data_IF_096497458039
#
_entry.id   IF_096497458039
#
_cell.length_a   1.000
_cell.length_b   1.000
_cell.length_c   1.000
_cell.angle_alpha   90.00
_cell.angle_beta   90.00
_cell.angle_gamma   90.00
#
_symmetry.space_group_name_H-M   'P 1'
#
loop_
_entity.id
_entity.type
_entity.pdbx_description
1 polymer ?
#
# COMPACT_ATOMS: atom_id res chain seq x y z
N UNK A 1 41.91 -15.01 -8.96
CA UNK A 1 41.30 -16.03 -8.03
C UNK A 1 40.04 -15.97 -7.46
N UNK A 2 38.93 -17.00 -8.21
CA UNK A 2 37.70 -16.98 -8.16
C UNK A 2 37.17 -17.03 -6.74
N UNK A 3 36.59 -16.34 -5.61
CA UNK A 3 36.26 -16.49 -5.07
C UNK A 3 34.86 -16.75 -5.02
N UNK A 4 34.36 -17.71 -5.35
CA UNK A 4 32.34 -18.40 -5.36
C UNK A 4 32.65 -18.22 -3.95
N UNK A 5 31.65 -17.56 -3.21
CA UNK A 5 30.93 -18.17 -2.19
C UNK A 5 30.19 -19.01 -1.89
N UNK A 6 30.53 -19.82 -0.82
CA UNK A 6 29.44 -21.29 -0.78
C UNK A 6 28.00 -21.32 -0.72
N UNK A 7 27.27 -22.04 -1.33
CA UNK A 7 25.76 -22.29 -0.90
C UNK A 7 25.82 -22.21 0.46
N UNK A 8 25.01 -21.14 1.21
CA UNK A 8 25.01 -21.13 2.30
C UNK A 8 23.50 -22.58 2.37
N UNK A 9 24.34 -23.37 3.21
CA UNK A 9 24.01 -24.67 3.54
C UNK A 9 22.41 -24.81 4.02
N UNK A 10 21.64 -25.29 3.51
CA UNK A 10 20.18 -25.45 4.56
C UNK A 10 19.99 -25.97 5.62
N UNK A 11 20.90 -27.31 5.55
CA UNK A 11 20.79 -27.45 6.91
C UNK A 11 21.76 -26.87 8.28
N UNK A 12 22.45 -26.21 7.82
CA UNK A 12 23.02 -25.04 8.81
C UNK A 12 21.91 -24.56 9.20
N UNK A 13 20.88 -23.63 8.48
CA UNK A 13 19.67 -22.92 8.95
C UNK A 13 18.84 -23.60 10.10
N UNK A 14 18.90 -24.76 9.45
CA UNK A 14 17.75 -25.88 10.26
C UNK A 14 17.87 -26.25 11.23
N UNK A 15 19.43 -26.79 11.58
CA UNK A 15 20.07 -26.94 12.84
C UNK A 15 20.20 -25.56 14.25
N UNK A 16 20.42 -24.48 13.58
CA UNK A 16 20.04 -22.92 13.92
C UNK A 16 18.83 -22.64 14.51
N UNK A 17 17.77 -23.35 13.95
CA UNK A 17 16.56 -23.30 14.02
C UNK A 17 15.87 -24.08 15.60
N UNK A 18 16.80 -25.02 15.09
CA UNK A 18 16.56 -26.02 15.90
C UNK A 18 17.03 -25.95 17.33
N UNK A 19 18.27 -25.31 17.24
CA UNK A 19 19.11 -25.23 18.57
C UNK A 19 18.37 -24.09 19.19
N UNK A 20 17.29 -23.03 18.86
CA UNK A 20 16.34 -22.52 19.55
C UNK A 20 15.17 -23.02 20.05
N UNK A 21 14.73 -24.03 19.74
CA UNK A 21 13.42 -24.54 20.23
C UNK A 21 12.04 -24.41 19.13
N UNK A 22 12.28 -23.65 18.08
CA UNK A 22 11.38 -23.72 16.80
C UNK A 22 11.35 -25.08 16.28
N UNK A 23 10.46 -25.88 16.33
CA UNK A 23 10.09 -26.84 15.87
C UNK A 23 9.07 -26.04 14.57
N UNK A 24 9.25 -25.70 13.21
CA UNK A 24 8.69 -25.40 11.89
C UNK A 24 8.07 -26.31 11.34
N UNK A 25 6.77 -26.41 11.56
CA UNK A 25 6.07 -27.52 10.95
C UNK A 25 5.83 -27.24 9.26
N UNK A 26 4.68 -28.26 8.41
CA UNK A 26 4.62 -27.73 7.18
C UNK A 26 4.18 -26.54 6.35
N UNK A 27 2.51 -26.37 7.55
CA UNK A 27 2.17 -25.27 7.34
C UNK A 27 2.76 -23.81 7.45
N UNK A 28 3.75 -23.96 8.80
CA UNK A 28 4.53 -22.81 8.69
C UNK A 28 5.91 -22.42 8.02
N UNK A 29 6.32 -23.61 6.89
CA UNK A 29 7.17 -23.67 5.89
C UNK A 29 6.36 -22.86 4.67
N UNK A 30 5.29 -23.61 4.44
CA UNK A 30 4.60 -23.19 3.18
C UNK A 30 4.34 -21.39 3.53
N UNK A 31 3.75 -20.73 4.55
CA UNK A 31 3.54 -19.48 4.91
C UNK A 31 5.34 -18.59 4.52
N UNK A 32 6.01 -19.39 4.97
CA UNK A 32 7.58 -18.50 4.85
C UNK A 32 7.45 -18.62 2.89
N UNK A 33 7.39 -20.17 2.31
CA UNK A 33 7.19 -19.60 1.60
C UNK A 33 6.29 -18.89 0.48
N UNK A 34 5.33 -18.77 0.52
CA UNK A 34 4.18 -18.03 0.89
C UNK A 34 4.55 -16.36 0.39
N UNK A 35 5.07 -15.92 1.52
CA UNK A 35 5.72 -14.84 1.85
C UNK A 35 7.10 -14.07 1.33
N UNK A 36 8.36 -14.99 0.93
CA UNK A 36 8.87 -15.18 0.14
C UNK A 36 8.30 -15.21 -1.58
N UNK A 37 7.49 -15.70 -2.02
CA UNK A 37 7.38 -15.61 -3.73
C UNK A 37 6.59 -14.09 -3.61
N UNK A 38 5.64 -14.15 -2.51
CA UNK A 38 4.86 -12.70 -2.58
C UNK A 38 6.26 -11.78 -2.85
N UNK A 39 6.71 -11.61 -1.82
CA UNK A 39 7.91 -10.15 -1.75
C UNK A 39 9.08 -10.33 -3.02
N UNK A 40 9.41 -11.43 -3.85
CA UNK A 40 9.67 -11.76 -5.12
C UNK A 40 9.45 -11.38 -5.95
N UNK A 41 7.81 -11.61 -6.28
CA UNK A 41 6.77 -11.27 -7.32
C UNK A 41 6.75 -10.14 -7.34
N UNK A 42 6.12 -9.46 -6.37
CA UNK A 42 6.02 -8.17 -6.04
C UNK A 42 7.22 -7.19 -6.10
N UNK A 43 8.28 -7.32 -5.61
CA UNK A 43 9.26 -6.41 -5.96
C UNK A 43 10.04 -6.34 -7.11
N UNK A 44 9.81 -7.47 -7.88
CA UNK A 44 10.22 -7.57 -9.56
C UNK A 44 9.35 -6.84 -10.69
N UNK A 45 7.91 -6.54 -9.72
CA UNK A 45 7.01 -6.23 -10.53
C UNK A 45 7.25 -4.67 -10.70
N UNK A 46 7.19 -3.88 -9.37
CA UNK A 46 7.54 -2.54 -8.67
C UNK A 46 8.91 -1.95 -9.29
N UNK A 47 10.13 -2.62 -9.53
CA UNK A 47 11.18 -2.68 -9.66
C UNK A 47 11.20 -1.88 -11.34
N UNK A 48 10.80 -3.38 -12.11
CA UNK A 48 10.23 -3.34 -13.63
C UNK A 48 9.51 -2.57 -13.80
N UNK A 49 8.36 -2.07 -13.31
CA UNK A 49 7.57 -0.85 -13.83
C UNK A 49 8.52 0.65 -13.74
N UNK A 50 9.28 0.76 -12.19
CA UNK A 50 10.45 1.59 -11.98
C UNK A 50 11.04 2.38 -13.36
N UNK A 51 11.80 0.89 -13.80
CA UNK A 51 13.02 0.81 -14.58
C UNK A 51 11.92 1.27 -15.64
N UNK A 52 10.89 0.85 -15.90
CA UNK A 52 10.01 1.49 -17.40
C UNK A 52 9.91 2.98 -17.28
N UNK A 53 10.10 3.61 -16.44
CA UNK A 53 10.35 5.12 -16.14
C UNK A 53 8.31 5.43 -15.67
N UNK A 54 7.74 4.11 -15.52
CA UNK A 54 6.22 4.14 -15.14
C UNK A 54 5.94 4.13 -13.50
N UNK A 55 7.06 4.93 -12.99
CA UNK A 55 6.86 5.55 -11.56
C UNK A 55 6.37 7.09 -11.55
N UNK A 56 6.09 7.24 -10.51
CA UNK A 56 5.52 8.83 -9.84
C UNK A 56 6.81 9.73 -9.68
N UNK A 57 6.95 10.85 -9.04
CA UNK A 57 7.62 11.65 -8.86
C UNK A 57 6.63 12.06 -7.37
N UNK A 58 5.61 12.42 -7.37
CA UNK A 58 4.56 12.44 -6.22
C UNK A 58 4.45 11.29 -5.10
N UNK A 59 4.60 10.27 -5.22
CA UNK A 59 4.87 9.01 -4.12
C UNK A 59 6.10 8.93 -4.15
N UNK A 60 6.92 8.02 -5.08
CA UNK A 60 8.48 7.78 -4.96
C UNK A 60 9.24 8.59 -5.28
N UNK A 61 9.25 9.86 -5.98
CA UNK A 61 9.84 10.40 -5.99
C UNK A 61 10.37 11.24 -4.73
N UNK A 62 9.45 11.57 -4.01
CA UNK A 62 9.09 12.24 -2.67
C UNK A 62 9.71 11.40 -1.37
N UNK A 63 9.44 10.35 -1.23
CA UNK A 63 10.01 9.34 -0.43
C UNK A 63 11.59 9.08 -0.98
N UNK A 64 11.62 9.16 -2.06
CA UNK A 64 13.33 9.53 -2.42
C UNK A 64 14.26 10.19 -2.21
N UNK A 65 13.77 11.62 -2.82
CA UNK A 65 14.48 12.65 -2.06
C UNK A 65 14.32 12.85 -0.69
N UNK A 66 13.09 12.78 0.67
CA UNK A 66 13.30 12.99 1.63
C UNK A 66 14.03 11.90 2.79
N UNK A 67 14.31 11.08 2.08
CA UNK A 67 15.04 9.94 2.42
C UNK A 67 16.48 10.64 2.32
N UNK A 68 17.00 10.43 1.01
CA UNK A 68 18.37 10.90 0.32
C UNK A 68 18.70 12.47 1.25
N UNK A 69 18.42 13.63 1.15
CA UNK A 69 18.40 14.60 2.16
C UNK A 69 18.62 14.35 3.43
N UNK A 70 17.77 13.46 4.31
CA UNK A 70 17.87 13.04 5.57
C UNK A 70 19.09 12.57 5.61
N UNK A 71 19.80 10.97 4.93
CA UNK A 71 20.93 10.44 5.29
C UNK A 71 22.47 11.11 4.64
N UNK A 72 22.15 12.00 3.33
CA UNK A 72 23.38 12.74 2.96
C UNK A 72 23.34 13.88 3.12
N UNK A 73 22.25 14.92 3.38
CA UNK A 73 22.37 16.64 3.21
C UNK A 73 22.20 17.05 4.31
N UNK A 74 21.74 16.45 5.95
CA UNK A 74 21.60 16.41 6.66
C UNK A 74 19.79 17.98 7.15
N UNK A 75 18.96 17.22 5.83
CA UNK A 75 17.65 18.00 5.95
C UNK A 75 16.81 16.91 6.30
N UNK A 76 16.32 16.74 7.20
CA UNK A 76 15.15 16.18 8.00
C UNK A 76 14.30 15.78 7.03
N UNK A 77 14.02 14.99 6.03
CA UNK A 77 12.74 14.47 5.20
C UNK A 77 12.42 15.55 4.34
N UNK A 78 13.90 16.02 3.79
CA UNK A 78 13.22 16.90 2.82
C UNK A 78 13.35 17.33 1.27
N UNK A 79 12.49 17.27 0.16
CA UNK A 79 12.18 17.34 -0.66
C UNK A 79 11.85 18.48 -1.72
N UNK A 80 11.35 18.49 -2.92
CA UNK A 80 10.91 19.75 -3.54
C UNK A 80 9.88 19.30 -4.55
N UNK A 81 9.31 18.40 -4.98
CA UNK A 81 7.97 18.30 -6.08
C UNK A 81 6.54 19.30 -5.39
N UNK A 82 6.62 19.19 -4.26
CA UNK A 82 5.34 20.21 -3.57
C UNK A 82 5.80 21.42 -2.84
N UNK A 83 6.54 22.26 -3.23
CA UNK A 83 7.09 23.56 -2.49
C UNK A 83 5.87 24.44 -2.79
N UNK A 84 5.16 24.71 -4.15
CA UNK A 84 4.12 25.19 -4.40
C UNK A 84 2.55 24.75 -2.79
N UNK A 85 2.77 23.72 -2.35
CA UNK A 85 1.72 23.27 -1.23
C UNK A 85 2.11 23.42 0.35
N UNK A 86 3.31 23.28 -0.22
CA UNK A 86 4.32 23.31 1.29
C UNK A 86 6.11 23.79 1.06
N UNK A 87 5.47 25.28 0.99
CA UNK A 87 7.27 25.73 0.79
C UNK A 87 8.18 25.69 1.92
N UNK A 88 7.92 25.14 3.01
CA UNK A 88 8.94 24.96 3.95
C UNK A 88 9.95 23.43 3.36
N UNK A 89 9.39 22.56 2.22
CA UNK A 89 9.54 21.49 1.53
C UNK A 89 10.02 20.25 2.29
N UNK A 90 9.91 20.36 4.11
CA UNK A 90 9.69 19.05 5.04
C UNK A 90 8.21 18.47 4.71
N UNK A 91 8.83 16.80 4.16
CA UNK A 91 7.34 15.98 4.32
C UNK A 91 6.81 15.94 5.60
N UNK A 92 7.73 16.22 7.15
CA UNK A 92 6.75 16.51 8.08
C UNK A 92 5.49 17.63 7.88
N UNK A 93 5.70 18.56 6.97
CA UNK A 93 4.75 19.69 6.81
C UNK A 93 3.38 19.14 5.75
N UNK A 94 3.31 18.03 5.31
CA UNK A 94 2.42 17.43 4.29
C UNK A 94 1.86 15.97 5.20
N UNK A 95 2.82 15.47 6.08
CA UNK A 95 2.69 14.19 6.32
C UNK A 95 3.32 14.03 8.11
N UNK A 96 2.31 13.43 8.58
CA UNK A 96 3.45 12.95 9.95
C UNK A 96 3.49 11.36 9.81
N UNK A 97 4.39 10.73 9.47
CA UNK A 97 4.95 9.50 9.05
C UNK A 97 6.35 9.25 9.92
N UNK A 98 6.53 9.08 11.35
CA UNK A 98 7.78 9.01 11.60
C UNK A 98 8.60 7.68 11.61
N UNK A 99 7.51 6.84 11.10
CA UNK A 99 8.41 5.45 10.11
C UNK A 99 9.08 5.24 9.50
N UNK A 100 9.59 6.12 8.37
CA UNK A 100 10.20 6.68 7.45
C UNK A 100 11.64 6.82 8.01
N UNK A 101 12.14 7.25 9.24
CA UNK A 101 13.20 7.39 10.05
C UNK A 101 14.01 6.55 10.59
N UNK A 102 12.55 5.03 10.63
CA UNK A 102 13.13 3.85 10.84
C UNK A 102 13.60 2.86 9.31
N UNK A 103 13.38 3.63 8.61
CA UNK A 103 13.77 3.22 6.78
C UNK A 103 14.49 4.08 6.66
N UNK A 104 15.32 5.55 6.81
CA UNK A 104 16.31 5.44 6.94
C UNK A 104 17.60 5.34 6.95
N UNK A 105 17.96 4.02 7.93
CA UNK A 105 19.39 3.49 8.01
C UNK A 105 19.33 2.39 6.99
N UNK A 106 18.04 2.68 6.90
CA UNK A 106 18.09 0.85 5.79
C UNK A 106 18.51 0.96 4.02
N UNK A 107 17.34 2.41 3.91
CA UNK A 107 18.09 3.09 2.82
C UNK A 107 19.29 3.27 2.38
N UNK A 108 19.86 4.05 3.66
CA UNK A 108 21.31 4.37 3.86
C UNK A 108 22.31 2.79 3.39
N UNK A 109 22.30 2.18 3.35
CA UNK A 109 23.17 0.82 2.76
C UNK A 109 22.82 0.52 1.29
N UNK A 110 21.39 0.71 0.65
CA UNK A 110 21.42 1.17 -0.96
C UNK A 110 20.35 1.83 -1.00
N UNK A 111 21.27 3.47 -1.47
CA UNK A 111 19.85 4.45 -1.46
C UNK A 111 19.84 4.37 -3.03
N UNK A 112 18.76 3.50 -3.19
CA UNK A 112 17.58 3.46 -4.50
C UNK A 112 16.52 3.15 -4.25
N UNK A 113 15.56 3.43 -5.65
CA UNK A 113 14.42 3.04 -5.82
C UNK A 113 13.79 1.90 -5.07
N UNK A 114 14.63 0.40 -5.73
CA UNK A 114 14.60 -0.91 -5.47
C UNK A 114 14.69 -1.68 -3.86
N UNK A 115 15.53 -0.50 -3.21
CA UNK A 115 15.17 -0.97 -1.99
C UNK A 115 14.00 -0.25 -1.28
N UNK A 116 13.37 0.81 -1.31
CA UNK A 116 11.81 1.58 -1.28
C UNK A 116 11.25 0.04 -1.25
N UNK A 117 10.98 -0.50 -2.49
CA UNK A 117 9.54 -0.55 -3.47
C UNK A 117 10.32 -2.10 -2.76
N UNK A 118 11.33 -3.09 -2.64
CA UNK A 118 11.28 -4.28 -1.88
C UNK A 118 10.93 -4.31 -0.37
N UNK A 119 11.63 -3.21 0.90
CA UNK A 119 10.68 -3.11 1.90
C UNK A 119 9.28 -2.82 1.91
N UNK A 120 8.38 -1.95 1.66
CA UNK A 120 7.38 -2.40 0.91
C UNK A 120 6.55 -3.78 0.67
N UNK A 121 7.28 -4.40 -0.19
CA UNK A 121 6.81 -5.61 -0.39
C UNK A 121 6.79 -6.34 0.33
N UNK A 122 7.78 -6.67 1.14
CA UNK A 122 8.11 -7.53 2.09
C UNK A 122 7.08 -7.41 3.44
N UNK A 123 7.01 -5.69 3.90
CA UNK A 123 6.38 -5.17 5.22
C UNK A 123 4.79 -5.94 4.71
N UNK A 124 4.24 -5.86 3.31
CA UNK A 124 3.21 -6.57 3.12
C UNK A 124 2.98 -7.77 3.17
N UNK A 125 3.80 -8.32 2.57
CA UNK A 125 3.99 -9.91 2.70
C UNK A 125 4.25 -10.47 4.14
N UNK A 126 4.78 -9.93 5.24
CA UNK A 126 5.06 -9.80 6.19
C UNK A 126 3.55 -9.96 7.38
N UNK A 127 2.41 -9.32 6.90
CA UNK A 127 1.66 -8.99 7.56
C UNK A 127 0.55 -10.42 7.94
N UNK A 128 1.14 -11.47 6.67
CA UNK A 128 0.28 -12.84 6.84
C UNK A 128 0.98 -13.35 7.90
N UNK A 129 1.82 -13.40 8.56
CA UNK A 129 2.54 -14.05 9.71
C UNK A 129 1.63 -13.82 11.26
N UNK A 130 1.56 -11.94 11.35
CA UNK A 130 0.07 -11.99 12.38
C UNK A 130 -0.98 -12.57 12.09
N UNK A 131 -1.41 -12.62 11.02
CA UNK A 131 -2.26 -13.10 10.43
C UNK A 131 -2.37 -14.33 10.56
N UNK A 132 -1.38 -15.30 10.60
CA UNK A 132 -1.45 -16.70 10.75
C UNK A 132 -1.60 -16.53 12.19
N UNK A 133 -1.16 -16.32 12.81
CA UNK A 133 -1.28 -16.65 13.98
C UNK A 133 -2.77 -16.11 14.80
N UNK A 134 -2.98 -15.27 14.27
CA UNK A 134 -4.60 -14.88 14.96
C UNK A 134 -5.52 -16.23 14.31
N UNK A 135 -5.55 -16.20 13.27
CA UNK A 135 -6.38 -17.06 12.88
C UNK A 135 -6.34 -18.74 13.39
N UNK A 136 -4.68 -18.87 13.67
CA UNK A 136 -4.57 -20.32 13.95
C UNK A 136 -5.13 -20.44 16.00
N UNK A 137 -4.67 -18.97 16.33
CA UNK A 137 -5.36 -19.32 17.78
C UNK A 137 -6.90 -19.34 18.29
N UNK A 138 -7.63 -18.97 16.60
CA UNK A 138 -8.64 -18.27 17.23
C UNK A 138 -9.55 -19.72 16.24
N UNK A 139 -8.84 -20.57 15.45
CA UNK A 139 -9.98 -21.27 14.40
C UNK A 139 -9.26 -22.59 15.55
N UNK A 140 -8.38 -22.61 16.08
CA UNK A 140 -7.34 -24.00 16.55
C UNK A 140 -6.91 -24.67 15.25
N UNK A 141 -6.86 -24.09 13.92
CA UNK A 141 -6.53 -25.09 12.79
C UNK A 141 -5.00 -24.16 11.96
N UNK A 142 -3.67 -24.96 12.02
CA UNK A 142 -2.93 -24.49 11.17
C UNK A 142 -3.06 -24.17 9.96
N UNK A 143 -3.75 -25.61 9.46
CA UNK A 143 -4.14 -25.35 7.71
C UNK A 143 -4.91 -24.44 7.17
N UNK A 144 -5.91 -23.90 8.31
CA UNK A 144 -6.74 -22.73 7.83
C UNK A 144 -6.37 -21.49 8.10
N UNK A 145 -5.72 -21.37 9.12
CA UNK A 145 -4.22 -20.41 9.30
C UNK A 145 -3.84 -20.10 7.53
N UNK A 146 -3.12 -21.02 7.56
CA UNK A 146 -2.31 -21.18 6.32
C UNK A 146 -3.26 -20.38 5.10
N UNK A 147 -4.20 -20.79 4.74
CA UNK A 147 -5.34 -20.49 3.87
C UNK A 147 -5.55 -18.87 4.01
N UNK A 148 -6.37 -18.83 5.02
CA UNK A 148 -6.60 -17.51 5.50
C UNK A 148 -5.29 -16.13 4.69
N UNK A 149 -4.08 -16.75 5.17
CA UNK A 149 -2.95 -15.96 5.01
C UNK A 149 -2.31 -16.20 3.94
N UNK A 150 -2.45 -17.37 2.94
CA UNK A 150 -2.33 -16.99 1.55
C UNK A 150 -3.77 -16.25 0.49
N UNK A 151 -4.75 -16.18 1.06
CA UNK A 151 -6.07 -15.80 0.47
C UNK A 151 -5.65 -13.94 0.95
N UNK A 152 -5.41 -13.71 1.74
CA UNK A 152 -4.25 -12.13 1.94
C UNK A 152 -3.14 -11.88 1.11
N UNK A 153 -2.90 -12.79 1.12
CA UNK A 153 -1.26 -12.41 -0.14
C UNK A 153 -1.92 -12.55 -1.24
N UNK A 154 -3.06 -13.47 -1.86
CA UNK A 154 -3.73 -13.00 -3.44
C UNK A 154 -4.69 -12.22 -3.00
N UNK A 155 -5.38 -11.43 -2.31
CA UNK A 155 -6.25 -10.72 -2.24
C UNK A 155 -5.76 -9.31 -3.53
N UNK A 156 -6.72 -9.37 -4.11
CA UNK A 156 -6.44 -8.27 -5.54
C UNK A 156 -5.84 -6.75 -4.90
N UNK A 157 -6.86 -6.03 -3.87
CA UNK A 157 -6.18 -4.88 -3.07
C UNK A 157 -4.96 -5.25 -2.57
N UNK A 158 -4.23 -5.97 -2.04
CA UNK A 158 -2.82 -6.35 -1.38
C UNK A 158 -2.09 -6.12 -2.87
N UNK A 159 -2.30 -6.55 -4.03
CA UNK A 159 -1.40 -6.39 -5.03
C UNK A 159 -1.60 -5.07 -5.56
N UNK A 160 -2.41 -4.28 -5.53
CA UNK A 160 -3.26 -2.47 -5.63
C UNK A 160 -2.13 -1.93 -5.05
N UNK A 161 -2.41 -2.42 -3.72
CA UNK A 161 -1.28 -1.49 -2.73
C UNK A 161 0.44 -1.54 -2.73
N UNK A 162 0.24 -3.04 -3.31
CA UNK A 162 1.97 -3.20 -3.72
C UNK A 162 2.47 -2.67 -5.13
N UNK A 163 1.83 -2.34 -5.75
CA UNK A 163 1.62 -2.18 -7.84
C UNK A 163 1.84 -0.52 -7.27
N UNK A 164 1.03 -0.24 -6.43
CA UNK A 164 1.56 1.44 -6.13
C UNK A 164 2.52 1.77 -5.95
N UNK A 165 3.09 3.15 -6.12
CA UNK A 165 4.85 3.37 -6.14
C UNK A 165 4.58 3.69 -4.24
N UNK A 166 6.16 3.53 -3.66
CA UNK A 166 6.36 3.42 -2.72
C UNK A 166 5.43 5.01 -1.51
N UNK A 167 4.77 4.23 -0.67
CA UNK A 167 3.98 4.64 0.25
C UNK A 167 4.01 4.06 1.91
N UNK A 168 3.87 5.22 3.21
CA UNK A 168 4.06 4.24 4.29
C UNK A 168 2.98 3.34 4.90
N UNK A 169 1.96 3.71 4.50
CA UNK A 169 0.26 2.83 4.12
C UNK A 169 0.53 1.26 4.22
N UNK A 170 1.93 1.02 3.40
CA UNK A 170 2.34 -0.46 3.29
C UNK A 170 2.89 -1.26 4.56
N UNK A 171 3.12 -0.42 5.57
CA UNK A 171 3.20 -0.50 6.94
C UNK A 171 2.18 -0.83 7.67
N UNK A 172 0.85 -0.40 7.71
CA UNK A 172 -0.19 -0.39 8.40
C UNK A 172 -0.60 -1.91 8.60
N UNK A 173 -0.54 -2.76 7.69
CA UNK A 173 -1.25 -4.47 7.62
C UNK A 173 -0.40 -5.30 8.77
N UNK A 174 0.99 -5.11 8.91
CA UNK A 174 2.00 -5.53 9.13
C UNK A 174 2.04 -5.15 11.22
N UNK A 175 2.05 -3.85 11.18
CA UNK A 175 1.75 -3.18 11.96
C UNK A 175 0.60 -3.43 13.26
N UNK A 176 -0.03 -2.68 12.61
CA UNK A 176 -2.12 -3.03 13.08
C UNK A 176 -2.17 -4.39 13.57
N UNK A 177 -1.68 -5.45 12.79
CA UNK A 177 -2.27 -7.20 12.92
C UNK A 177 -1.61 -7.46 14.02
N UNK A 178 -0.32 -6.92 13.91
CA UNK A 178 0.94 -7.56 15.30
C UNK A 178 0.38 -7.20 16.48
N UNK A 179 0.05 -5.80 16.58
CA UNK A 179 -0.61 -4.99 17.97
C UNK A 179 -1.75 -5.86 17.99
N UNK A 180 -2.78 -5.88 17.27
CA UNK A 180 -3.70 -6.59 17.71
C UNK A 180 -3.61 -8.28 18.39
N UNK A 181 -2.84 -9.08 17.69
CA UNK A 181 -2.04 -10.40 17.64
C UNK A 181 -1.63 -10.20 19.60
N UNK A 182 -0.52 -9.08 20.01
CA UNK A 182 0.04 -9.36 21.11
C UNK A 182 -1.13 -7.94 22.30
N UNK A 183 -1.42 -7.72 21.85
CA UNK A 183 -2.61 -7.44 22.87
C UNK A 183 -3.66 -8.18 23.35
N UNK A 184 -4.31 -9.47 22.06
CA UNK A 184 -4.90 -10.69 22.82
C UNK A 184 -4.35 -11.77 23.44
N UNK A 185 -3.00 -11.57 23.50
CA UNK A 185 -2.30 -12.83 24.40
C UNK A 185 -1.25 -11.67 25.44
N UNK A 186 -2.45 -10.99 26.19
CA UNK A 186 -1.86 -9.62 27.19
C UNK A 186 -0.53 -9.18 26.60
N UNK A 187 0.12 -9.59 26.20
CA UNK A 187 1.98 -9.10 25.63
C UNK A 187 1.89 -7.85 25.62
N UNK A 188 0.90 -6.52 26.44
CA UNK A 188 1.14 -5.23 26.11
C UNK A 188 2.74 -4.49 25.60
N UNK A 189 3.53 -5.09 26.35
CA UNK A 189 4.64 -4.25 25.49
C UNK A 189 4.93 -4.81 24.34
N UNK A 190 4.59 -5.72 23.87
CA UNK A 190 5.36 -5.92 22.50
C UNK A 190 3.69 -5.09 21.88
N UNK A 191 2.56 -4.99 22.22
CA UNK A 191 1.65 -4.68 21.42
C UNK A 191 1.80 -3.04 21.44
N UNK A 192 1.81 -2.18 22.42
CA UNK A 192 2.27 -0.95 22.45
C UNK A 192 3.21 -0.60 21.68
N UNK A 193 4.16 -1.54 21.41
CA UNK A 193 5.39 -1.56 20.68
C UNK A 193 4.84 -1.23 19.12
N UNK A 194 3.82 -2.19 18.49
CA UNK A 194 3.32 -2.51 17.61
C UNK A 194 2.72 -1.38 17.11
N UNK A 195 1.65 -1.21 17.95
CA UNK A 195 0.69 0.31 18.00
C UNK A 195 1.40 1.65 17.81
N UNK A 196 2.60 1.71 18.67
CA UNK A 196 3.62 3.04 18.20
C UNK A 196 4.19 3.27 16.65
N UNK A 197 4.11 1.75 16.22
CA UNK A 197 4.76 1.20 14.68
C UNK A 197 3.88 1.23 14.12
N UNK A 198 1.99 1.37 14.23
CA UNK A 198 1.24 1.25 13.26
C UNK A 198 0.71 2.98 13.31
N UNK A 199 1.35 3.94 14.33
CA UNK A 199 0.60 5.27 14.60
C UNK A 199 1.68 5.98 14.14
N UNK A 200 2.95 5.55 14.01
CA UNK A 200 4.11 6.64 12.89
C UNK A 200 4.19 6.01 11.51
N UNK A 201 2.88 5.12 10.86
CA UNK A 201 2.81 5.46 9.48
C UNK A 201 2.30 6.49 8.92
N UNK A 202 0.72 7.07 9.82
CA UNK A 202 0.32 8.38 9.11
C UNK A 202 -0.60 9.00 10.26
N UNK A 203 -0.89 10.78 10.18
CA UNK A 203 -1.35 10.97 10.98
C UNK A 203 -2.80 10.25 11.13
N UNK A 204 -3.47 10.05 10.18
CA UNK A 204 -4.78 9.23 10.86
C UNK A 204 -4.69 7.70 11.50
N UNK A 205 -3.79 7.26 11.26
CA UNK A 205 -3.54 6.20 12.20
C UNK A 205 -4.08 6.31 13.17
N UNK A 206 -4.25 7.02 14.45
CA UNK A 206 -4.96 7.61 15.51
C UNK A 206 -6.05 6.81 15.38
N UNK A 207 -7.27 7.50 14.39
CA UNK A 207 -8.48 6.74 13.79
C UNK A 207 -8.56 5.42 14.70
N UNK A 208 -8.10 4.24 13.61
CA UNK A 208 -8.51 2.91 13.56
C UNK A 208 -7.45 2.54 14.88
N UNK A 209 -6.72 2.73 15.60
CA UNK A 209 -6.32 2.97 17.03
C UNK A 209 -7.46 2.85 17.91
N UNK A 210 -7.72 4.23 18.01
CA UNK A 210 -8.73 4.39 18.86
C UNK A 210 -10.32 3.46 18.92
N UNK A 211 -10.18 3.06 17.46
CA UNK A 211 -11.35 1.77 17.36
C UNK A 211 -10.67 0.42 18.06
N UNK A 212 -9.72 0.44 18.07
CA UNK A 212 -9.00 -0.80 18.40
C UNK A 212 -9.01 -0.90 19.81
N UNK A 213 -9.07 0.32 20.51
CA UNK A 213 -8.80 0.62 21.97
C UNK A 213 -10.18 0.48 22.18
N UNK A 214 -11.20 0.96 21.96
CA UNK A 214 -12.58 0.70 22.25
C UNK A 214 -13.20 -0.24 21.90
N UNK A 215 -12.78 -0.98 21.24
CA UNK A 215 -13.12 -2.49 20.97
C UNK A 215 -12.49 -3.15 22.24
N UNK A 216 -11.09 -3.19 22.56
CA UNK A 216 -11.04 -3.72 23.87
C UNK A 216 -11.65 -3.18 25.25
N UNK A 217 -11.89 -1.88 24.75
CA UNK A 217 -12.76 -1.64 26.29
C UNK A 217 -14.31 -2.28 26.45
N UNK A 218 -14.62 -2.21 25.34
CA UNK A 218 -16.09 -2.95 25.06
C UNK A 218 -15.87 -4.65 25.21
N UNK A 219 -14.72 -5.36 25.07
CA UNK A 219 -14.50 -6.72 25.41
C UNK A 219 -14.39 -7.28 26.76
N UNK A 220 -13.86 -6.09 27.42
CA UNK A 220 -13.59 -6.01 29.04
C UNK A 220 -15.06 -5.44 29.82
N UNK A 221 -15.60 -4.54 29.18
CA UNK A 221 -17.12 -4.42 29.30
C UNK A 221 -18.19 -5.42 29.37
N UNK A 222 -17.95 -6.29 28.38
CA UNK A 222 -18.74 -7.54 28.18
C UNK A 222 -18.24 -8.74 29.20
N UNK A 223 -17.22 -8.82 29.28
CA UNK A 223 -16.63 -9.92 30.19
C UNK A 223 -16.73 -9.38 31.56
N UNK A 224 -17.00 -7.85 32.24
CA UNK A 224 -17.28 -8.02 33.43
C UNK A 224 -19.16 -8.45 33.51
N UNK A 225 -19.59 -7.88 32.48
CA UNK A 225 -21.26 -8.03 32.66
C UNK A 225 -21.33 -10.18 32.30
N UNK A 226 -20.55 -10.67 31.83
CA UNK A 226 -20.84 -12.04 32.00
C UNK A 226 -20.03 -12.53 33.50
N UNK A 227 -19.11 -12.58 33.49
CA UNK A 227 -18.47 -12.83 35.21
C UNK A 227 -18.77 -12.43 36.34
N UNK A 228 -20.25 -11.44 36.38
CA UNK A 228 -20.67 -10.99 37.14
C UNK A 228 -19.61 -9.68 38.32
N UNK A 229 -18.59 -10.02 38.03
CA UNK A 229 -16.91 -9.13 38.74
C UNK A 229 -16.32 -8.90 38.30
N UNK A 230 -14.94 -7.82 38.90
CA UNK A 230 -14.09 -6.92 38.09
C UNK A 230 -13.20 -7.99 38.44
N UNK A 231 -12.95 -8.98 37.43
CA UNK A 231 -11.50 -9.87 37.95
C UNK A 231 -10.42 -9.37 37.15
N UNK A 232 -9.30 -9.58 37.89
CA UNK A 232 -8.00 -8.99 37.11
C UNK A 232 -7.34 -8.85 36.15
N UNK A 233 -7.81 -9.44 35.29
CA UNK A 233 -7.77 -9.75 33.59
C UNK A 233 -8.87 -8.88 32.65
N UNK A 234 -10.08 -8.20 33.08
CA UNK A 234 -10.85 -7.39 32.83
C UNK A 234 -10.46 -5.89 33.27
N UNK A 235 -10.03 -5.62 34.47
CA UNK A 235 -9.40 -4.37 34.99
C UNK A 235 -8.36 -4.10 34.22
N UNK A 236 -7.31 -5.00 33.98
CA UNK A 236 -6.24 -4.72 33.00
C UNK A 236 -6.21 -4.94 31.74
N UNK A 237 -7.31 -5.52 31.04
CA UNK A 237 -7.85 -5.02 29.46
C UNK A 237 -8.44 -3.73 29.55
N UNK A 238 -9.29 -3.30 30.11
CA UNK A 238 -9.92 -2.00 30.74
C UNK A 238 -9.00 -1.14 30.10
N UNK A 239 -7.91 -0.94 31.27
CA UNK A 239 -6.63 -0.34 31.78
C UNK A 239 -5.48 0.56 30.56
N UNK A 240 -5.70 -1.40 29.80
CA UNK A 240 -4.90 -0.70 28.76
C UNK A 240 -5.52 -0.10 27.91
N UNK A 241 -6.60 -0.78 27.43
CA UNK A 241 -7.59 -0.15 26.22
C UNK A 241 -7.79 1.71 26.41
N UNK A 242 -7.61 1.82 27.65
CA UNK A 242 -8.54 3.21 28.33
C UNK A 242 -7.01 4.37 27.74
N UNK A 243 -5.91 3.55 28.63
CA UNK A 243 -4.19 3.94 28.24
C UNK A 243 -4.38 4.17 26.19
N UNK A 244 -4.04 3.10 25.64
CA UNK A 244 -4.34 3.47 24.40
C UNK A 244 -5.29 4.20 23.58
N UNK A 245 -6.35 4.49 23.83
CA UNK A 245 -7.60 5.70 23.58
C UNK A 245 -6.30 6.82 23.90
N UNK A 246 -6.28 7.22 25.07
CA UNK A 246 -5.56 8.20 25.10
C UNK A 246 -4.29 8.18 24.44
N UNK A 247 -3.42 7.66 24.33
CA UNK A 247 -1.94 7.70 23.52
C UNK A 247 -2.66 8.40 22.10
N UNK A 248 -3.63 7.10 21.57
CA UNK A 248 -3.82 7.37 20.12
C UNK A 248 -4.65 9.25 19.81
N UNK A 249 -5.31 9.54 20.96
CA UNK A 249 -6.13 10.51 20.94
C UNK A 249 -4.50 12.11 21.25
N UNK A 250 -3.85 11.55 22.09
CA UNK A 250 -2.51 12.48 22.14
C UNK A 250 -1.72 12.55 20.55
N UNK A 251 -1.66 11.40 19.78
CA UNK A 251 -0.60 11.25 18.34
C UNK A 251 -1.42 11.73 17.69
N UNK A 252 -2.52 11.88 17.77
CA UNK A 252 -3.47 12.41 16.33
C UNK A 252 -3.54 13.87 16.79
N UNK A 253 -3.21 14.72 18.60
CA UNK A 253 -3.31 15.95 18.34
C UNK A 253 -1.85 16.51 17.99
N UNK A 254 -0.72 15.60 17.98
CA UNK A 254 1.06 15.66 18.61
C UNK A 254 0.79 15.76 16.97
N UNK A 255 0.26 14.82 15.82
CA UNK A 255 0.91 14.80 14.33
C UNK A 255 0.27 16.16 13.97
N UNK A 256 -1.08 16.75 13.93
CA UNK A 256 -1.82 17.61 13.46
C UNK A 256 -1.02 18.91 13.98
N UNK A 257 -0.32 19.29 15.27
CA UNK A 257 0.47 20.12 15.36
C UNK A 257 1.67 20.21 14.55
N UNK A 258 2.47 19.17 14.55
CA UNK A 258 3.49 19.23 14.15
C UNK A 258 3.83 19.70 12.26
N UNK A 259 2.71 19.06 11.87
CA UNK A 259 1.82 19.58 10.40
C UNK A 259 1.87 21.02 10.28
N UNK A 260 1.17 21.34 11.08
CA UNK A 260 0.55 22.73 10.75
C UNK A 260 2.51 23.43 11.32
N UNK A 261 3.26 22.90 12.60
CA UNK A 261 4.80 23.73 12.38
C UNK A 261 5.94 23.68 11.01
N UNK A 262 5.15 22.38 10.43
CA UNK A 262 6.10 22.71 9.39
C UNK A 262 5.76 23.33 7.74
N UNK A 263 4.63 23.45 8.04
CA UNK A 263 3.65 23.81 6.89
C UNK A 263 2.59 24.83 7.53
N UNK A 264 2.82 25.92 7.71
CA UNK A 264 1.57 26.78 8.47
C UNK A 264 0.76 27.23 7.19
N UNK A 265 0.81 26.90 6.00
CA UNK A 265 0.04 27.31 5.17
C UNK A 265 -0.99 25.97 4.48
N UNK A 266 -0.34 25.07 5.53
CA UNK A 266 -1.13 23.88 5.08
C UNK A 266 -2.71 24.22 5.55
N UNK A 267 -3.44 23.51 4.66
CA UNK A 267 -4.81 23.59 4.30
C UNK A 267 -5.27 22.78 5.80
N UNK A 268 -5.75 23.01 6.64
CA UNK A 268 -6.74 22.02 7.75
C UNK A 268 -7.49 21.09 7.47
N UNK A 269 -8.55 21.88 6.49
CA UNK A 269 -9.23 20.87 5.69
C UNK A 269 -9.26 20.36 4.56
N UNK A 270 -8.44 20.63 4.11
CA UNK A 270 -7.46 20.31 2.82
C UNK A 270 -8.67 20.23 1.52
N UNK A 271 -8.55 18.87 0.98
CA UNK A 271 -10.24 18.45 0.58
C UNK A 271 -11.35 18.01 0.99
N UNK A 272 -11.48 18.61 2.33
CA UNK A 272 -12.80 18.42 3.03
C UNK A 272 -12.67 19.89 3.26
N UNK A 273 -12.74 20.91 2.62
CA UNK A 273 -13.44 22.69 2.82
C UNK A 273 -14.99 22.71 2.59
N UNK A 274 -14.96 21.60 1.43
CA UNK A 274 -16.46 21.42 0.87
C UNK A 274 -17.35 21.10 2.50
N UNK A 275 -16.96 20.28 3.57
CA UNK A 275 -17.29 20.39 4.83
C UNK A 275 -17.11 21.17 6.15
N UNK A 276 -16.44 21.85 5.52
CA UNK A 276 -15.73 22.67 6.85
C UNK A 276 -14.10 23.62 7.13
N UNK A 277 -14.07 24.44 7.79
CA UNK A 277 -12.44 25.27 7.86
C UNK A 277 -11.93 24.11 8.71
N UNK A 278 -12.28 23.32 9.70
CA UNK A 278 -11.45 22.21 10.75
C UNK A 278 -12.24 21.25 10.78
N UNK A 279 -11.45 20.29 11.65
CA UNK A 279 -11.91 18.82 11.99
C UNK A 279 -13.05 18.44 12.83
N UNK A 280 -13.40 19.65 13.56
CA UNK A 280 -14.64 19.75 14.51
C UNK A 280 -15.42 19.98 13.52
N UNK A 281 -15.54 21.51 12.59
CA UNK A 281 -16.70 21.70 11.74
C UNK A 281 -17.28 20.68 10.74
N UNK A 282 -15.74 19.97 10.40
CA UNK A 282 -16.42 19.09 9.53
C UNK A 282 -17.36 17.75 9.86
N UNK A 283 -16.66 17.54 11.02
CA UNK A 283 -17.29 16.28 11.59
C UNK A 283 -18.74 16.71 12.18
N UNK A 284 -19.07 17.90 12.47
CA UNK A 284 -19.92 17.99 12.83
C UNK A 284 -21.06 18.15 11.80
N UNK A 285 -20.51 18.89 10.32
CA UNK A 285 -21.04 19.11 9.30
C UNK A 285 -21.42 17.74 8.44
N UNK A 286 -20.49 16.66 9.11
CA UNK A 286 -20.94 15.22 8.28
C UNK A 286 -22.36 14.88 8.92
N UNK A 287 -22.01 14.94 10.05
CA UNK A 287 -23.28 14.57 11.03
C UNK A 287 -24.46 14.62 11.01
N UNK A 288 -24.69 16.11 10.79
CA UNK A 288 -25.71 17.07 10.78
C UNK A 288 -26.63 16.77 9.37
N UNK A 289 -25.48 16.14 8.40
CA UNK A 289 -26.38 16.17 7.05
C UNK A 289 -26.17 14.52 6.37
N UNK A 290 -26.91 13.56 6.79
CA UNK A 290 -25.98 12.34 6.91
C UNK A 290 -26.83 11.87 5.32
N UNK A 291 -27.82 12.29 4.54
CA UNK A 291 -28.29 12.15 3.16
C UNK A 291 -27.01 12.89 2.10
N UNK A 292 -26.47 14.34 2.62
CA UNK A 292 -25.62 14.95 1.54
C UNK A 292 -24.59 13.84 1.79
N UNK A 293 -23.14 13.48 2.88
CA UNK A 293 -22.38 12.88 3.49
C UNK A 293 -23.09 11.68 2.91
N UNK A 294 -24.10 10.83 3.03
CA UNK A 294 -23.91 9.45 1.94
C UNK A 294 -23.82 10.02 0.09
N UNK A 295 -24.51 11.02 -0.02
CA UNK A 295 -24.31 11.24 -1.80
C UNK A 295 -23.09 11.19 -1.88
N UNK A 296 -22.01 12.57 -0.85
CA UNK A 296 -20.92 12.80 -1.38
C UNK A 296 -19.80 11.25 -1.62
N UNK A 297 -19.77 10.52 -0.65
CA UNK A 297 -19.21 8.99 -0.29
C UNK A 297 -20.05 8.45 -1.55
N UNK A 298 -20.84 8.26 -2.30
CA UNK A 298 -21.70 7.73 -3.12
C UNK A 298 -20.98 7.95 -4.69
N UNK A 299 -20.82 9.40 -4.97
CA UNK A 299 -20.72 9.68 -5.81
C UNK A 299 -18.80 10.26 -5.79
N UNK A 300 -18.23 9.90 -5.02
CA UNK A 300 -16.68 9.62 -5.14
C UNK A 300 -16.08 8.64 -5.91
N UNK A 301 -16.67 7.43 -5.90
CA UNK A 301 -16.51 5.89 -5.92
C UNK A 301 -16.63 6.18 -7.87
N UNK A 302 -17.32 6.85 -8.20
CA UNK A 302 -17.35 7.50 -9.74
C UNK A 302 -16.45 7.97 -10.45
N UNK A 303 -15.92 8.93 -9.63
CA UNK A 303 -14.66 9.92 -9.90
C UNK A 303 -13.33 8.77 -10.15
N UNK A 304 -12.95 8.07 -8.60
CA UNK A 304 -12.04 7.58 -8.55
C UNK A 304 -11.94 6.00 -9.93
N UNK A 305 -12.92 5.50 -10.13
CA UNK A 305 -13.08 4.97 -11.92
C UNK A 305 -12.27 5.78 -12.75
N UNK A 306 -12.62 7.18 -12.91
CA UNK A 306 -11.92 7.50 -14.06
C UNK A 306 -10.16 7.92 -13.96
N UNK A 307 -9.57 7.93 -12.57
CA UNK A 307 -8.61 8.13 -12.08
C UNK A 307 -7.34 6.88 -12.84
N UNK A 308 -8.15 5.76 -12.97
CA UNK A 308 -7.16 4.62 -13.61
C UNK A 308 -6.59 4.96 -15.03
N UNK A 309 -5.04 5.03 -15.21
CA UNK A 309 -4.52 5.64 -16.15
C UNK A 309 -4.65 4.74 -17.12
N UNK A 310 -5.72 4.66 -17.90
CA UNK A 310 -5.39 3.75 -19.37
C UNK A 310 -6.77 4.62 -19.78
N UNK A 311 -8.02 5.21 -19.66
CA UNK A 311 -9.05 6.04 -20.24
C UNK A 311 -9.37 7.54 -20.22
N UNK A 312 -8.28 8.05 -19.73
CA UNK A 312 -8.59 9.64 -19.25
C UNK A 312 -7.60 10.19 -20.29
N UNK A 313 -6.74 9.61 -21.19
CA UNK A 313 -5.71 10.12 -22.51
C UNK A 313 -6.94 10.72 -23.49
N UNK A 314 -8.28 9.83 -23.58
CA UNK A 314 -8.80 10.63 -24.81
C UNK A 314 -9.62 11.59 -24.35
N UNK A 315 -10.34 12.10 -23.25
CA UNK A 315 -11.19 12.72 -23.10
C UNK A 315 -10.53 14.43 -22.72
N UNK A 316 -9.32 14.86 -22.41
CA UNK A 316 -8.46 15.90 -21.96
C UNK A 316 -8.22 16.88 -23.13
N UNK A 317 -8.00 16.03 -24.58
CA UNK A 317 -7.85 17.15 -25.88
C UNK A 317 -9.31 18.01 -26.41
N UNK A 318 -10.29 17.86 -25.05
CA UNK A 318 -11.69 18.14 -26.71
C UNK A 318 -12.07 20.06 -25.47
N UNK A 319 -11.22 20.39 -24.56
CA UNK A 319 -11.85 21.40 -23.91
C UNK A 319 -10.88 22.47 -23.59
N UNK A 320 -9.35 22.53 -23.84
CA UNK A 320 -8.57 23.71 -23.75
C UNK A 320 -8.58 25.17 -24.73
N UNK A 321 -9.37 26.26 -24.23
CA UNK A 321 -9.43 27.09 -25.31
C UNK A 321 -7.60 27.82 -25.44
N UNK A 322 -7.38 27.19 -26.89
CA UNK A 322 -6.19 27.78 -27.89
C UNK A 322 -6.25 29.15 -28.01
N UNK A 323 -5.10 30.20 -28.27
CA UNK A 323 -4.59 31.31 -28.83
C UNK A 323 -5.01 31.24 -30.09
N UNK A 324 -5.82 32.31 -30.61
CA UNK A 324 -6.01 33.04 -31.98
C UNK A 324 -5.21 32.78 -32.90
N UNK A 325 -3.63 32.54 -32.83
CA UNK A 325 -2.64 32.20 -33.70
C UNK A 325 -2.52 30.65 -33.63
N UNK A 326 -2.86 30.18 -33.34
CA UNK A 326 -2.70 28.09 -33.62
C UNK A 326 -3.35 28.02 -33.89
N UNK A 327 -4.42 27.96 -34.38
CA UNK A 327 -6.12 27.92 -35.44
C UNK A 327 -5.69 27.13 -36.85
N UNK A 328 -4.52 28.74 -37.31
CA UNK A 328 -4.81 28.25 -38.68
C UNK A 328 -3.08 27.06 -39.14
N UNK A 329 -2.22 26.96 -38.18
CA UNK A 329 -1.59 26.26 -38.18
C UNK A 329 -1.79 24.44 -37.98
N UNK A 330 -2.90 24.58 -37.47
CA UNK A 330 -3.66 23.04 -36.98
C UNK A 330 -4.58 22.45 -38.04
N UNK A 331 -5.29 23.79 -38.51
CA UNK A 331 -6.11 23.14 -39.77
C UNK A 331 -5.52 23.68 -41.24
N UNK A 332 -4.22 23.91 -40.97
CA UNK A 332 -3.01 23.49 -42.08
C UNK A 332 -2.87 22.03 -42.18
N UNK A 333 -2.34 21.67 -41.46
CA UNK A 333 -1.73 20.43 -41.10
C UNK A 333 -2.88 19.27 -41.28
N UNK A 334 -4.10 19.71 -40.87
CA UNK A 334 -5.18 18.84 -41.30
C UNK A 334 -5.44 18.46 -42.22
N UNK A 335 -5.35 19.49 -43.47
CA UNK A 335 -5.61 19.59 -44.62
C UNK A 335 -4.62 18.92 -45.57
N UNK A 336 -3.38 19.09 -44.96
CA UNK A 336 -2.15 17.76 -45.59
C UNK A 336 -2.94 16.56 -45.23
N UNK A 337 -2.85 16.20 -43.55
CA UNK A 337 -3.36 14.32 -43.32
C UNK A 337 -4.76 14.16 -44.43
N UNK A 338 -5.88 15.10 -44.81
CA UNK A 338 -6.98 14.49 -45.15
C UNK A 338 -6.68 14.01 -46.29
N UNK A 339 -5.95 14.56 -47.45
CA UNK A 339 -5.40 14.71 -48.54
C UNK A 339 -4.82 12.60 -48.78
N UNK A 340 -4.08 12.70 -47.44
CA UNK A 340 -3.62 10.97 -47.53
C UNK A 340 -4.80 10.02 -47.25
N UNK A 341 -5.74 10.42 -46.40
CA UNK A 341 -6.40 9.97 -46.13
C UNK A 341 -7.77 9.07 -47.37
N UNK A 342 -7.58 10.07 -48.04
CA UNK A 342 -8.40 9.68 -49.64
C UNK A 342 -7.50 8.77 -50.73
N UNK A 343 -6.23 8.33 -50.73
CA UNK A 343 -5.77 7.51 -51.17
C UNK A 343 -5.82 5.73 -50.62
N UNK A 344 -6.15 5.39 -49.58
CA UNK A 344 -6.45 4.58 -48.68
C UNK A 344 -7.60 3.97 -48.62
N UNK A 345 -8.71 4.17 -49.19
CA UNK A 345 -9.86 3.87 -49.28
C UNK A 345 -10.49 3.24 -50.69
N UNK A 346 -9.43 3.05 -51.58
CA UNK A 346 -9.68 2.03 -52.78
C UNK A 346 -8.92 0.95 -52.75
N UNK A 347 -9.58 -0.14 -52.09
CA UNK A 347 -8.84 -1.95 -52.51
C UNK A 347 -10.47 -2.37 -51.16
N UNK A 348 -10.83 -3.52 -52.13
CA UNK A 348 -12.05 -4.10 -51.40
C UNK A 348 -11.32 -5.45 -51.25
N UNK A 349 -12.15 -5.99 -49.99
CA UNK A 349 -12.00 -7.44 -49.56
C UNK A 349 -13.17 -7.87 -49.01
N UNK A 350 -14.01 -8.80 -49.92
CA UNK A 350 -14.92 -9.52 -49.58
C UNK A 350 -14.84 -10.44 -48.46
N UNK A 351 -16.13 -10.47 -47.71
CA UNK A 351 -15.97 -11.77 -46.39
C UNK A 351 -16.77 -12.91 -47.06
N UNK A 352 -16.42 -13.62 -46.27
CA UNK A 352 -16.55 -15.07 -46.27
C UNK A 352 -16.80 -16.30 -45.04
N UNK A 353 -17.98 -16.63 -44.64
CA UNK A 353 -18.11 -17.03 -43.55
C UNK A 353 -18.74 -18.69 -43.06
N UNK A 354 -18.24 -19.31 -42.65
CA UNK A 354 -18.92 -20.98 -41.85
C UNK A 354 -18.08 -21.93 -42.84
N UNK A 355 -18.18 -22.90 -42.27
CA UNK A 355 -17.77 -24.03 -41.11
C UNK A 355 -17.37 -24.89 -41.55
N UNK A 356 -17.16 -26.65 -40.14
CA UNK A 356 -15.82 -27.27 -40.05
C UNK A 356 -16.32 -28.68 -40.79
N UNK A 357 -15.81 -29.55 -40.65
CA UNK A 357 -15.33 -31.09 -40.24
C UNK A 357 -14.17 -32.02 -40.65
N UNK A 358 -13.27 -32.73 -39.51
CA UNK A 358 -13.13 -34.00 -39.63
C UNK A 358 -12.10 -34.41 -40.70
N UNK A 359 -11.09 -35.17 -40.11
CA UNK A 359 -10.65 -36.80 -40.51
C UNK A 359 -9.69 -36.71 -41.02
N UNK A 360 -8.61 -37.31 -40.85
CA UNK A 360 -7.78 -38.83 -40.74
C UNK A 360 -6.72 -38.92 -42.11
N UNK A 361 -5.40 -39.64 -42.03
CA UNK A 361 -4.69 -40.33 -42.50
C UNK A 361 -4.00 -39.91 -43.86
N UNK A 362 -2.69 -40.18 -43.91
CA UNK A 362 -1.76 -41.18 -43.81
C UNK A 362 -0.27 -40.73 -44.81
N UNK A 363 0.61 -41.14 -43.71
CA UNK A 363 2.29 -41.71 -44.74
C UNK A 363 2.80 -41.16 -45.44
N UNK A 364 4.21 -40.64 -45.84
CA UNK A 364 4.95 -41.35 -46.38
C UNK A 364 6.40 -40.91 -45.94
N UNK A 365 7.27 -40.92 -44.94
CA UNK A 365 8.34 -42.09 -45.10
C UNK A 365 9.19 -41.41 -46.01
N UNK A 366 10.32 -40.83 -45.44
CA UNK A 366 11.81 -40.60 -45.82
C UNK A 366 12.40 -41.11 -47.46
N UNK A 367 13.60 -39.71 -47.93
CA UNK A 367 14.82 -40.20 -48.42
C UNK A 367 15.51 -38.95 -48.30
N UNK A 368 16.93 -38.81 -47.82
CA UNK A 368 17.80 -38.13 -48.08
C UNK A 368 18.15 -37.98 -49.63
N UNK A 369 19.47 -37.35 -49.76
CA UNK A 369 19.63 -36.40 -50.11
C UNK A 369 20.66 -36.00 -51.59
N UNK A 370 21.60 -35.17 -51.92
CA UNK A 370 22.50 -34.29 -51.25
C UNK A 370 22.50 -33.34 -52.37
N UNK A 371 22.80 -31.95 -51.54
CA UNK A 371 24.34 -30.83 -52.44
C UNK A 371 24.47 -29.77 -51.23
#
# INVERSE_FOLDING_TARGET
>A
MDETLPPANLKSISSLLKAKGLRLGLPEWLLALCIASYTIYASHLTIMKHHSYNSSAWDLGIFLQALWTTVHSHKLLYYTVELHVNPGGSFLGTHFSPILLLLAPLYALSPRAETLLTLQSLSIALAAVPLYLITRDKLGSKYVALAVSAAYLLYLPIHELNWFDFHFEAFIPVTLLSAYYFFERASYVKAYFSFLLALSCCEFMPIPVSCFALYFILKAVIARLREGSWSVEVKRRLFHGEVLLLLSLAWFHLALHLIHHFNPAAKVAGNWEYWGSNPAEILVNLLSNPARALAFILTISESICSCSPGVGFLKSDLNMPRPKGERREAEARLRHRRSRRTLFKALPVKPRFFRPQTRAMKTWAATNPPH
#
